data_IF_239573282283
#
_entry.id   IF_239573282283
#
_cell.length_a   1.000
_cell.length_b   1.000
_cell.length_c   1.000
_cell.angle_alpha   90.00
_cell.angle_beta   90.00
_cell.angle_gamma   90.00
#
_symmetry.space_group_name_H-M   'P 1'
#
loop_
_entity.id
_entity.type
_entity.pdbx_description
1 polymer ?
#
# COMPACT_ATOMS: atom_id res chain seq x y z
N UNK A 1 5.72 -23.72 29.02
CA UNK A 1 5.70 -22.51 27.98
C UNK A 1 5.12 -23.17 26.79
N UNK A 2 4.25 -23.04 25.76
CA UNK A 2 3.96 -23.16 24.69
C UNK A 2 4.81 -22.40 23.62
N UNK A 3 5.62 -22.34 23.08
CA UNK A 3 6.04 -21.57 21.58
C UNK A 3 4.76 -21.33 20.74
N UNK A 4 4.10 -20.61 21.00
CA UNK A 4 2.91 -19.85 19.78
C UNK A 4 4.00 -20.01 18.26
N UNK A 5 3.52 -21.04 17.67
CA UNK A 5 3.99 -20.51 16.03
C UNK A 5 2.74 -19.63 15.27
N UNK A 6 3.07 -18.52 15.53
CA UNK A 6 2.77 -17.62 14.56
C UNK A 6 2.07 -17.90 13.49
N UNK A 7 1.01 -18.19 12.45
CA UNK A 7 0.67 -18.79 11.17
C UNK A 7 1.71 -17.35 10.20
N UNK A 8 2.17 -17.60 8.78
CA UNK A 8 2.52 -16.42 8.46
C UNK A 8 1.36 -15.66 7.73
N UNK A 9 2.15 -14.38 7.87
CA UNK A 9 1.86 -13.05 6.77
C UNK A 9 2.44 -13.22 5.88
N UNK A 10 2.34 -13.15 4.56
CA UNK A 10 2.82 -13.34 3.37
C UNK A 10 2.62 -12.29 2.73
N UNK A 11 3.02 -10.96 2.53
CA UNK A 11 2.88 -9.78 1.94
C UNK A 11 3.98 -9.81 0.15
N UNK A 12 2.82 -10.07 -0.64
CA UNK A 12 3.34 -10.04 -1.98
C UNK A 12 2.81 -8.99 -3.05
N UNK A 13 4.16 -7.98 -3.26
CA UNK A 13 4.24 -6.93 -3.93
C UNK A 13 4.78 -6.95 -5.38
N UNK A 14 4.42 -8.09 -5.93
CA UNK A 14 5.06 -8.33 -7.53
C UNK A 14 3.58 -9.21 -7.84
N UNK A 15 4.30 -9.01 -9.25
CA UNK A 15 3.18 -10.13 -10.01
C UNK A 15 2.98 -11.46 -10.36
N UNK A 16 4.10 -12.02 -9.52
CA UNK A 16 3.97 -13.46 -9.86
C UNK A 16 4.91 -13.72 -8.45
N UNK A 17 4.89 -13.89 -7.26
CA UNK A 17 5.39 -14.27 -6.29
C UNK A 17 4.71 -15.43 -5.70
N UNK A 18 3.49 -15.69 -5.88
CA UNK A 18 3.17 -16.83 -5.19
C UNK A 18 1.60 -17.74 -5.98
N UNK A 19 1.94 -18.55 -6.65
CA UNK A 19 1.49 -19.71 -7.33
C UNK A 19 0.01 -19.68 -6.72
N UNK A 20 -1.23 -19.43 -7.50
CA UNK A 20 -2.20 -19.34 -7.22
C UNK A 20 -3.20 -20.76 -6.32
N UNK A 21 -1.94 -21.87 -6.44
CA UNK A 21 -2.30 -23.26 -5.53
C UNK A 21 -2.09 -22.47 -3.84
N UNK A 22 -1.38 -21.37 -3.85
CA UNK A 22 -0.72 -20.77 -2.57
C UNK A 22 -1.94 -20.36 -1.96
N UNK A 23 -2.61 -19.09 -2.88
CA UNK A 23 -3.65 -18.31 -3.02
C UNK A 23 -4.85 -19.38 -1.72
N UNK A 24 -5.19 -20.30 -2.51
CA UNK A 24 -6.21 -20.81 -1.78
C UNK A 24 -5.90 -22.03 -0.96
N UNK A 25 -4.79 -21.87 0.11
CA UNK A 25 -4.14 -22.05 1.39
C UNK A 25 -4.45 -21.06 2.68
N UNK A 26 -4.94 -19.89 1.61
CA UNK A 26 -4.65 -18.79 2.86
C UNK A 26 -6.20 -18.62 3.63
N UNK A 27 -6.04 -18.64 4.93
CA UNK A 27 -7.25 -17.90 5.23
C UNK A 27 -8.26 -16.74 5.54
N UNK A 28 -7.01 -15.67 4.93
CA UNK A 28 -7.64 -14.13 4.29
C UNK A 28 -6.70 -13.62 3.38
N UNK A 29 -7.57 -13.29 2.69
CA UNK A 29 -6.39 -12.82 1.66
C UNK A 29 -7.10 -11.11 1.42
N UNK A 30 -5.74 -10.20 1.46
CA UNK A 30 -6.16 -9.26 1.62
C UNK A 30 -5.66 -8.23 0.53
N UNK A 31 -6.20 -7.37 -0.17
CA UNK A 31 -5.28 -6.68 -1.28
C UNK A 31 -5.88 -4.98 -1.12
N UNK A 32 -4.81 -4.55 -2.09
CA UNK A 32 -4.63 -3.15 -2.13
C UNK A 32 -6.07 -2.32 -2.75
N UNK A 33 -6.50 -2.57 -3.86
CA UNK A 33 -8.04 -2.43 -4.47
C UNK A 33 -8.25 -3.27 -5.74
N UNK A 34 -9.69 -3.96 -5.32
CA UNK A 34 -10.24 -5.07 -6.90
C UNK A 34 -9.99 -4.33 -7.76
N UNK A 35 -10.62 -3.21 -8.25
CA UNK A 35 -10.84 -2.70 -9.40
C UNK A 35 -9.18 -2.54 -9.95
N UNK A 36 -8.14 -2.01 -9.44
CA UNK A 36 -7.49 -1.60 -9.64
C UNK A 36 -6.06 -2.91 -10.24
N UNK A 37 -6.23 -4.04 -9.17
CA UNK A 37 -6.31 -5.66 -9.73
C UNK A 37 -6.61 -6.07 -11.07
N UNK A 38 -8.06 -5.65 -11.02
CA UNK A 38 -8.58 -6.27 -12.01
C UNK A 38 -8.21 -5.75 -13.96
N UNK A 39 -7.47 -4.55 -13.54
CA UNK A 39 -7.00 -3.38 -14.39
C UNK A 39 -6.42 -4.76 -15.74
N UNK A 40 -5.08 -5.52 -15.27
CA UNK A 40 -3.91 -6.19 -15.70
C UNK A 40 -3.55 -7.02 -14.81
N UNK A 41 -2.64 -8.30 -15.33
CA UNK A 41 -1.60 -8.93 -14.73
C UNK A 41 -2.36 -10.26 -14.32
N UNK A 42 -1.40 -10.78 -13.42
CA UNK A 42 -1.78 -12.63 -12.84
C UNK A 42 -3.27 -12.73 -12.04
N UNK A 43 -3.56 -11.31 -10.50
CA UNK A 43 -4.44 -11.28 -10.69
C UNK A 43 -5.80 -11.12 -11.47
N UNK A 44 -5.74 -10.73 -12.24
CA UNK A 44 -6.91 -10.67 -13.01
C UNK A 44 -7.25 -12.09 -13.97
N UNK A 45 -6.37 -12.73 -14.34
CA UNK A 45 -5.88 -14.10 -15.09
C UNK A 45 -6.57 -14.99 -14.02
N UNK A 46 -6.19 -15.43 -12.63
CA UNK A 46 -6.90 -15.98 -12.12
C UNK A 46 -8.77 -15.95 -11.63
N UNK A 47 -8.96 -14.79 -11.46
CA UNK A 47 -10.33 -14.45 -11.54
C UNK A 47 -10.74 -14.62 -12.71
N UNK A 48 -10.35 -14.54 -13.87
CA UNK A 48 -11.15 -14.69 -15.21
C UNK A 48 -11.14 -15.87 -15.36
N UNK A 49 -10.36 -16.99 -15.21
CA UNK A 49 -9.96 -18.27 -14.62
C UNK A 49 -10.93 -19.00 -14.04
N UNK A 50 -11.45 -18.63 -13.03
CA UNK A 50 -12.24 -18.73 -11.63
C UNK A 50 -11.05 -19.43 -10.93
N UNK A 51 -10.14 -19.35 -10.81
CA UNK A 51 -9.40 -19.65 -10.14
C UNK A 51 -9.04 -19.12 -8.40
N UNK A 52 -9.77 -17.66 -8.28
CA UNK A 52 -10.18 -16.68 -7.46
C UNK A 52 -10.84 -15.68 -7.73
N UNK A 53 -11.98 -15.66 -6.77
CA UNK A 53 -13.19 -15.14 -6.78
C UNK A 53 -13.31 -13.95 -5.70
N UNK A 54 -14.15 -12.82 -5.79
CA UNK A 54 -14.54 -11.88 -4.99
C UNK A 54 -14.79 -12.04 -3.58
N UNK A 55 -15.57 -13.41 -3.86
CA UNK A 55 -16.16 -13.94 -2.32
C UNK A 55 -15.59 -14.36 -1.74
N UNK A 56 -13.99 -14.74 -2.23
CA UNK A 56 -12.79 -15.42 -1.61
C UNK A 56 -12.01 -14.30 -1.14
N UNK A 57 -12.15 -13.02 -1.65
CA UNK A 57 -11.55 -12.09 -0.65
C UNK A 57 -11.76 -11.57 0.40
N UNK A 58 -10.94 -11.54 1.35
CA UNK A 58 -11.09 -11.05 2.65
C UNK A 58 -11.28 -9.50 2.96
N UNK A 59 -10.96 -8.72 1.82
CA UNK A 59 -11.15 -7.48 2.22
C UNK A 59 -10.28 -6.30 1.33
N UNK A 60 -10.38 -5.28 1.16
CA UNK A 60 -9.51 -4.27 0.63
C UNK A 60 -8.50 -3.98 2.09
N UNK A 61 -7.12 -3.53 1.55
CA UNK A 61 -6.41 -2.93 2.76
C UNK A 61 -6.99 -1.21 3.53
N UNK A 62 -8.19 -0.72 2.69
CA UNK A 62 -8.35 0.38 3.20
C UNK A 62 -9.86 -0.15 4.40
N UNK A 63 -10.25 -1.24 4.42
CA UNK A 63 -11.48 -1.68 4.89
C UNK A 63 -11.13 -1.94 6.40
N UNK A 64 -9.77 -2.62 6.32
CA UNK A 64 -8.42 -3.31 7.28
C UNK A 64 -8.55 -1.59 7.92
N UNK A 65 -7.46 -0.56 7.30
CA UNK A 65 -7.32 0.58 7.89
C UNK A 65 -8.49 1.47 8.97
N UNK A 66 -10.05 1.71 7.93
CA UNK A 66 -11.08 2.13 8.46
C UNK A 66 -11.67 1.26 9.67
N UNK A 67 -11.29 0.12 9.89
CA UNK A 67 -12.10 -0.70 11.04
C UNK A 67 -13.09 -1.59 10.55
N UNK A 68 -13.34 -1.01 9.12
CA UNK A 68 -14.86 -2.25 8.59
C UNK A 68 -14.28 -3.38 9.01
N UNK A 69 -13.40 -4.20 8.52
CA UNK A 69 -12.77 -5.53 8.53
C UNK A 69 -12.13 -5.72 9.28
N UNK A 70 -11.86 -7.22 10.17
CA UNK A 70 -10.65 -7.53 10.72
C UNK A 70 -9.64 -7.80 10.40
N UNK A 71 -8.83 -7.44 10.76
CA UNK A 71 -7.33 -8.62 10.57
C UNK A 71 -6.93 -9.62 10.90
N UNK A 72 -5.93 -9.78 11.46
CA UNK A 72 -5.72 -11.01 12.00
C UNK A 72 -6.52 -11.41 13.36
N UNK A 73 -7.47 -12.74 13.67
CA UNK A 73 -8.59 -12.37 14.85
C UNK A 73 -7.68 -13.97 15.49
N UNK A 74 -7.18 -14.61 15.01
CA UNK A 74 -6.75 -15.93 15.70
C UNK A 74 -5.28 -16.00 15.27
N UNK A 75 -4.04 -16.50 15.67
CA UNK A 75 -2.91 -16.51 15.93
C UNK A 75 -2.51 -17.51 15.02
N UNK A 76 -3.23 -18.75 14.22
CA UNK A 76 -2.73 -19.91 13.35
C UNK A 76 -3.52 -19.44 12.17
N UNK A 77 -4.07 -18.18 11.65
CA UNK A 77 -4.69 -17.69 10.69
C UNK A 77 -3.52 -17.35 9.42
N UNK A 78 -3.47 -17.72 8.33
CA UNK A 78 -2.26 -17.48 7.67
C UNK A 78 -3.42 -16.75 6.28
N UNK A 79 -2.46 -15.51 6.05
CA UNK A 79 -2.98 -13.98 5.78
C UNK A 79 -1.88 -13.96 4.42
N UNK A 80 -2.33 -13.95 3.86
CA UNK A 80 -1.85 -13.14 1.96
C UNK A 80 -2.42 -11.56 1.81
N UNK A 81 -1.15 -10.79 1.79
CA UNK A 81 -1.58 -9.21 1.66
C UNK A 81 -0.82 -9.10 0.20
N UNK A 82 -1.38 -8.76 -0.96
CA UNK A 82 -0.88 -8.93 -2.35
C UNK A 82 -1.36 -7.22 -2.75
N UNK A 83 -0.46 -6.71 -3.18
CA UNK A 83 -0.63 -5.08 -3.16
C UNK A 83 0.28 -5.35 -4.44
N UNK A 84 0.01 -4.46 -5.55
CA UNK A 84 0.17 -3.63 -6.94
C UNK A 84 0.74 -2.50 -6.76
N UNK A 85 0.88 -1.63 -5.80
CA UNK A 85 0.89 0.16 -5.46
C UNK A 85 -0.07 0.76 -5.96
N UNK A 86 -0.53 1.64 -5.35
CA UNK A 86 -1.47 2.94 -6.08
C UNK A 86 -0.78 4.17 -5.35
N UNK A 87 -1.13 4.82 -6.93
CA UNK A 87 -0.37 6.19 -6.93
C UNK A 87 -0.46 6.84 -5.57
N UNK A 88 -1.66 6.84 -4.89
CA UNK A 88 -2.52 7.64 -3.86
C UNK A 88 -1.38 7.71 -2.39
N UNK A 89 -1.00 6.37 -2.35
CA UNK A 89 0.23 6.11 -0.95
C UNK A 89 1.36 7.22 -1.62
N UNK A 90 2.16 6.81 -2.69
CA UNK A 90 3.25 7.57 -2.75
C UNK A 90 2.87 8.99 -2.69
N UNK A 91 1.84 9.46 -3.40
CA UNK A 91 1.49 10.86 -3.09
C UNK A 91 1.64 11.71 -1.98
N UNK A 92 0.78 10.50 -1.07
CA UNK A 92 1.00 10.51 0.67
C UNK A 92 1.71 11.11 1.12
N UNK A 93 2.88 9.93 1.08
CA UNK A 93 3.98 9.89 1.68
C UNK A 93 5.25 10.86 0.87
N UNK A 94 4.76 11.21 0.18
CA UNK A 94 5.48 12.46 -0.46
C UNK A 94 5.61 13.58 0.36
N UNK A 95 3.67 13.85 0.07
CA UNK A 95 3.24 15.03 0.53
C UNK A 95 4.02 15.37 2.46
N UNK A 96 3.58 14.25 2.80
CA UNK A 96 4.08 14.16 4.55
C UNK A 96 5.65 14.33 4.67
N UNK A 97 6.28 13.75 3.63
CA UNK A 97 7.73 13.91 3.60
C UNK A 97 8.00 15.74 3.57
N UNK A 98 7.56 15.77 2.28
CA UNK A 98 7.74 17.33 1.76
C UNK A 98 7.25 18.37 3.14
N UNK A 99 6.58 18.13 3.54
CA UNK A 99 5.66 19.16 4.75
C UNK A 99 6.46 18.93 6.23
N UNK A 100 7.50 17.67 6.39
CA UNK A 100 8.58 17.45 7.37
C UNK A 100 9.68 18.11 7.33
N UNK A 101 10.34 18.09 5.92
CA UNK A 101 11.35 18.65 5.45
C UNK A 101 11.22 20.37 5.87
N UNK A 102 10.31 20.92 5.08
CA UNK A 102 9.80 22.43 5.30
C UNK A 102 10.03 22.65 6.61
N UNK A 103 9.45 21.92 7.52
CA UNK A 103 8.98 22.37 9.05
C UNK A 103 10.33 22.33 9.90
N UNK A 104 11.34 21.28 8.48
CA UNK A 104 12.46 20.89 9.71
C UNK A 104 13.46 21.66 9.37
N UNK A 105 13.22 22.78 8.02
CA UNK A 105 14.50 23.39 6.88
C UNK A 105 15.18 22.69 6.49
N UNK A 106 14.70 21.16 5.74
CA UNK A 106 16.03 20.41 5.45
C UNK A 106 15.51 20.53 3.57
N UNK A 107 16.43 19.99 3.38
CA UNK A 107 16.86 20.09 1.72
C UNK A 107 16.83 21.37 0.99
N UNK A 108 16.99 21.49 -0.18
CA UNK A 108 18.14 22.45 -1.06
C UNK A 108 16.49 22.89 -1.97
N UNK A 109 16.51 24.24 -2.24
CA UNK A 109 15.75 24.37 -3.75
C UNK A 109 16.23 24.42 -5.17
N UNK A 110 15.64 24.00 -5.81
CA UNK A 110 16.38 23.25 -6.92
C UNK A 110 15.70 24.71 -8.22
N UNK A 111 16.00 25.27 -9.14
CA UNK A 111 15.44 25.83 -9.96
C UNK A 111 14.96 24.86 -10.76
N UNK A 112 13.14 25.51 -11.24
CA UNK A 112 12.47 24.53 -12.54
C UNK A 112 13.25 24.36 -13.58
N UNK A 113 13.53 23.35 -14.30
CA UNK A 113 13.67 23.16 -15.26
C UNK A 113 12.88 23.82 -16.60
N UNK A 114 13.83 25.02 -16.85
CA UNK A 114 13.17 25.75 -18.35
C UNK A 114 12.34 26.58 -17.84
N UNK A 115 12.40 27.23 -16.31
CA UNK A 115 11.70 27.94 -15.43
C UNK A 115 13.09 29.30 -15.54
N UNK A 116 12.23 30.88 -15.43
CA UNK A 116 13.20 31.51 -14.84
C UNK A 116 13.03 31.94 -13.99
N UNK A 117 14.00 31.38 -13.36
CA UNK A 117 14.28 32.23 -11.35
C UNK A 117 12.91 32.87 -11.01
N UNK A 118 11.80 32.33 -9.85
CA UNK A 118 11.08 33.15 -9.85
C UNK A 118 11.99 33.91 -8.69
N UNK A 119 11.64 35.19 -8.13
CA UNK A 119 12.68 35.82 -7.03
C UNK A 119 11.15 35.61 -6.00
N UNK A 120 12.47 34.55 -5.38
CA UNK A 120 11.87 33.91 -3.99
C UNK A 120 11.58 35.23 -2.88
N UNK A 121 10.22 35.52 -2.69
CA UNK A 121 9.71 36.39 -1.92
C UNK A 121 10.13 36.19 -0.51
N UNK A 122 11.37 36.58 -0.08
CA UNK A 122 11.93 36.11 1.67
C UNK A 122 10.96 37.42 2.27
N UNK A 123 10.16 37.20 2.90
CA UNK A 123 9.42 37.88 3.85
C UNK A 123 10.32 37.57 5.05
N UNK A 124 11.30 38.83 5.32
CA UNK A 124 11.85 38.85 6.62
C UNK A 124 10.64 38.81 7.27
N UNK A 125 10.01 38.08 8.57
CA UNK A 125 9.59 38.86 9.84
C UNK A 125 10.66 39.04 10.59
N UNK A 126 10.10 40.56 10.85
CA UNK A 126 10.56 41.62 11.36
C UNK A 126 10.33 41.07 13.12
N UNK A 127 10.76 40.78 14.22
CA UNK A 127 10.42 40.91 15.73
C UNK A 127 10.77 42.53 16.11
N UNK A 128 9.96 42.52 16.69
CA UNK A 128 9.52 43.49 17.72
C UNK A 128 8.75 43.20 18.89
#
# INVERSE_FOLDING_TARGET
>A
MRCGVFAPCIISLARRELDPAGWSKMDKVVIDSWDFNMLQGEFRRMVESGQFSREQLHGEIHELVSGEKKGRERDDERILIHTTGLVSQDIALAHFLYRNALDKGLGTWLPRAGGEAGTSGAGRRSTT
#
